data_IF_997963338207
#
_entry.id   IF_997963338207
#
_cell.length_a   1.000
_cell.length_b   1.000
_cell.length_c   1.000
_cell.angle_alpha   90.00
_cell.angle_beta   90.00
_cell.angle_gamma   90.00
#
_symmetry.space_group_name_H-M   'P 1'
#
loop_
_entity.id
_entity.type
_entity.pdbx_description
1 polymer ?
#
# COMPACT_ATOMS: atom_id res chain seq x y z
N UNK A 1 -21.84 11.20 -1.21
CA UNK A 1 -20.88 10.26 -0.53
C UNK A 1 -21.73 9.59 0.77
N UNK A 2 -21.27 7.83 1.39
CA UNK A 2 -21.47 7.43 2.20
C UNK A 2 -21.60 7.63 3.50
N UNK A 3 -20.89 9.07 3.45
CA UNK A 3 -20.31 9.34 5.05
C UNK A 3 -19.50 8.22 5.94
N UNK A 4 -18.82 7.17 5.29
CA UNK A 4 -18.02 6.37 5.55
C UNK A 4 -16.45 7.06 5.32
N UNK A 5 -15.67 6.84 7.13
CA UNK A 5 -14.49 6.88 6.32
C UNK A 5 -13.17 5.47 7.03
N UNK A 6 -12.80 5.19 6.17
CA UNK A 6 -11.37 4.19 6.04
C UNK A 6 -10.71 4.79 7.11
N UNK A 7 -10.48 3.66 7.92
CA UNK A 7 -9.20 3.66 9.04
C UNK A 7 -7.96 2.44 9.06
N UNK A 8 -6.75 3.01 8.70
CA UNK A 8 -5.43 2.15 8.86
C UNK A 8 -4.90 2.66 10.17
N UNK A 9 -5.02 1.46 10.51
CA UNK A 9 -4.16 1.98 12.03
C UNK A 9 -2.87 0.92 12.92
N UNK A 10 -1.84 1.01 13.68
CA UNK A 10 -0.91 0.32 13.59
C UNK A 10 -0.54 -0.66 12.66
N UNK A 11 -0.21 -0.10 11.73
CA UNK A 11 0.50 -0.22 10.25
C UNK A 11 1.69 -0.45 10.80
N UNK A 12 2.20 -2.09 10.87
CA UNK A 12 3.77 -2.66 10.79
C UNK A 12 3.99 -3.21 9.89
N UNK A 13 5.04 -2.51 8.79
CA UNK A 13 5.88 -3.21 7.89
C UNK A 13 6.77 -4.15 8.61
N UNK A 14 6.56 -5.48 7.95
CA UNK A 14 7.66 -7.07 8.73
C UNK A 14 8.40 -7.12 7.39
N UNK A 15 8.31 -6.34 6.38
CA UNK A 15 9.91 -7.06 4.76
C UNK A 15 9.60 -5.95 3.90
N UNK A 16 10.38 -5.26 3.48
CA UNK A 16 10.45 -4.91 2.46
C UNK A 16 11.48 -5.46 1.34
N UNK A 17 11.32 -5.69 -0.10
CA UNK A 17 12.15 -6.22 -0.87
C UNK A 17 12.58 -5.75 -2.53
N UNK A 18 13.50 -5.38 -2.73
CA UNK A 18 13.68 -5.21 -3.77
C UNK A 18 13.39 -6.44 -4.77
N UNK A 19 12.48 -6.60 -5.87
CA UNK A 19 12.31 -7.94 -6.77
C UNK A 19 12.52 -7.37 -7.98
N UNK A 20 12.38 -6.37 -8.56
CA UNK A 20 13.06 -5.77 -9.88
C UNK A 20 13.78 -4.22 -9.84
N UNK A 21 14.38 -3.97 -10.48
CA UNK A 21 15.08 -2.46 -10.37
C UNK A 21 15.46 -2.58 -12.48
N UNK A 22 15.21 -1.40 -12.86
CA UNK A 22 15.86 -1.30 -14.21
C UNK A 22 15.82 0.34 -14.54
N UNK A 23 16.43 0.42 -15.53
CA UNK A 23 16.48 1.94 -16.22
C UNK A 23 16.09 1.62 -17.63
N UNK A 24 15.22 2.20 -18.51
CA UNK A 24 14.84 2.13 -19.87
C UNK A 24 15.25 3.81 -20.68
N UNK A 25 14.80 4.05 -21.91
CA UNK A 25 14.98 4.86 -22.56
C UNK A 25 14.56 6.47 -21.16
N UNK A 26 13.86 6.46 -20.82
CA UNK A 26 12.98 7.69 -20.47
C UNK A 26 12.82 7.81 -18.78
N UNK A 27 12.89 6.23 -17.98
CA UNK A 27 12.59 6.26 -16.74
C UNK A 27 13.89 5.38 -16.39
N UNK A 28 13.81 5.82 -15.21
CA UNK A 28 14.51 4.75 -14.08
C UNK A 28 12.95 4.02 -13.39
N UNK A 29 12.64 2.62 -13.20
CA UNK A 29 11.83 2.23 -12.10
C UNK A 29 13.22 0.82 -11.06
N UNK A 30 12.06 0.56 -10.05
CA UNK A 30 11.78 -0.04 -9.32
C UNK A 30 10.28 -0.25 -8.47
N UNK A 31 10.43 -2.02 -8.27
CA UNK A 31 9.69 -2.41 -7.83
C UNK A 31 9.65 -3.28 -6.11
N UNK A 32 9.41 -2.74 -5.36
CA UNK A 32 8.91 -3.43 -4.26
C UNK A 32 7.92 -4.53 -3.41
N UNK A 33 8.25 -5.64 -3.06
CA UNK A 33 7.32 -6.03 -2.29
C UNK A 33 7.42 -5.94 -0.96
N UNK A 34 6.20 -5.47 -0.85
CA UNK A 34 5.95 -5.20 0.79
C UNK A 34 5.23 -5.46 1.48
N UNK A 35 5.69 -6.50 2.95
CA UNK A 35 4.88 -7.20 3.32
C UNK A 35 4.31 -6.58 4.44
N UNK A 36 3.18 -6.17 5.29
CA UNK A 36 2.72 -5.50 6.42
C UNK A 36 1.31 -5.97 6.90
N UNK A 37 1.16 -5.74 8.10
CA UNK A 37 -0.03 -5.94 8.96
C UNK A 37 -0.39 -4.55 9.19
N UNK A 38 -1.58 -4.87 9.29
CA UNK A 38 -2.33 -3.15 9.89
C UNK A 38 -4.11 -3.44 10.33
N UNK A 39 -4.54 -3.22 11.03
CA UNK A 39 -5.78 -2.57 11.10
C UNK A 39 -6.74 -1.90 10.07
N UNK A 40 -7.64 -2.66 9.48
CA UNK A 40 -8.39 -2.29 8.74
C UNK A 40 -9.85 -2.15 8.87
N UNK A 41 -10.56 -0.99 9.15
CA UNK A 41 -11.73 -0.82 9.33
C UNK A 41 -12.36 0.19 8.85
N UNK A 42 -13.78 0.50 8.62
CA UNK A 42 -14.57 1.58 7.92
C UNK A 42 -15.49 1.73 8.99
N UNK A 43 -15.69 3.20 9.42
CA UNK A 43 -16.34 3.73 10.24
C UNK A 43 -17.54 4.88 9.65
N UNK A 44 -18.63 4.50 9.72
CA UNK A 44 -19.76 5.58 9.88
C UNK A 44 -19.50 6.85 10.33
N UNK A 45 -19.34 8.10 9.41
CA UNK A 45 -18.96 9.49 9.85
C UNK A 45 -19.67 9.90 11.48
N UNK A 46 -20.87 9.60 11.16
CA UNK A 46 -21.77 10.43 12.43
C UNK A 46 -22.00 9.73 13.71
N UNK A 47 -21.56 8.06 13.47
CA UNK A 47 -22.35 7.32 15.03
C UNK A 47 -20.63 6.73 15.16
N UNK A 48 -19.58 7.06 14.60
CA UNK A 48 -18.31 6.56 15.20
C UNK A 48 -18.51 4.85 15.16
N UNK A 49 -19.64 4.10 14.21
CA UNK A 49 -19.64 2.97 14.62
C UNK A 49 -19.04 1.71 13.58
N UNK A 50 -18.41 0.99 13.71
CA UNK A 50 -17.33 0.19 12.72
C UNK A 50 -18.73 -0.53 11.74
N UNK A 51 -18.50 -0.33 10.26
CA UNK A 51 -19.49 -0.63 9.02
C UNK A 51 -18.95 -1.99 8.74
N UNK A 52 -17.55 -2.03 8.69
CA UNK A 52 -16.68 -3.14 7.97
C UNK A 52 -15.70 -3.28 8.48
N UNK A 53 -14.86 -4.32 8.33
CA UNK A 53 -13.55 -4.66 9.17
C UNK A 53 -13.17 -4.61 10.50
N UNK A 54 -12.53 -4.73 11.34
CA UNK A 54 -11.79 -5.10 12.48
C UNK A 54 -10.58 -4.01 13.01
N UNK A 55 -11.07 -3.86 13.59
CA UNK A 55 -10.27 -2.77 14.86
C UNK A 55 -8.98 -3.75 15.97
N UNK A 56 -9.77 -5.06 15.55
CA UNK A 56 -8.15 -5.64 17.16
C UNK A 56 -7.73 -6.78 15.54
N UNK A 57 -8.31 -7.31 15.36
CA UNK A 57 -7.73 -8.35 14.18
C UNK A 57 -7.41 -7.11 13.00
N UNK A 58 -5.42 -7.63 13.06
CA UNK A 58 -4.65 -7.23 11.84
C UNK A 58 -5.24 -8.59 10.56
N UNK A 59 -5.00 -7.40 9.46
CA UNK A 59 -4.86 -7.99 8.17
C UNK A 59 -3.50 -8.24 7.83
N UNK A 60 -3.29 -8.91 7.20
CA UNK A 60 -1.73 -9.39 6.48
C UNK A 60 -1.70 -8.81 5.05
N UNK A 61 -0.89 -8.19 4.36
CA UNK A 61 -0.89 -8.53 3.15
C UNK A 61 0.83 -8.07 2.73
N UNK A 62 0.80 -8.25 1.17
CA UNK A 62 1.95 -9.11 0.64
C UNK A 62 1.68 -7.87 -0.96
N UNK A 63 2.51 -6.88 -1.04
CA UNK A 63 2.03 -6.13 -2.44
C UNK A 63 3.28 -5.63 -3.00
N UNK A 64 3.50 -6.19 -4.53
CA UNK A 64 4.22 -5.34 -5.24
C UNK A 64 3.84 -3.71 -5.53
N UNK A 65 4.68 -2.93 -5.13
CA UNK A 65 4.79 -1.67 -5.52
C UNK A 65 5.98 -1.07 -6.40
N UNK A 66 5.53 -0.77 -7.41
CA UNK A 66 6.14 -0.40 -8.61
C UNK A 66 6.46 1.22 -8.47
N UNK A 67 7.61 1.83 -8.56
CA UNK A 67 7.94 3.14 -8.78
C UNK A 67 8.81 3.51 -9.66
N UNK A 68 8.14 4.53 -10.42
CA UNK A 68 9.42 4.95 -11.40
C UNK A 68 9.90 6.68 -11.19
N UNK A 69 10.63 6.92 -11.80
CA UNK A 69 10.93 8.35 -12.30
C UNK A 69 11.58 8.39 -13.74
N UNK A 70 11.14 10.18 -14.29
CA UNK A 70 12.02 10.41 -15.19
C UNK A 70 14.06 9.95 -15.39
N UNK A 71 14.59 10.05 -15.95
CA UNK A 71 15.63 9.98 -15.79
C UNK A 71 16.42 11.02 -15.61
N UNK A 72 17.34 11.16 -14.19
CA UNK A 72 17.82 12.26 -14.06
C UNK A 72 17.12 13.04 -12.67
N UNK A 73 16.01 12.51 -12.42
CA UNK A 73 15.29 13.32 -11.59
C UNK A 73 14.98 12.71 -10.30
N UNK A 74 14.40 13.02 -9.21
CA UNK A 74 14.41 12.89 -7.98
C UNK A 74 12.53 12.39 -7.73
N UNK A 75 11.88 12.45 -9.17
CA UNK A 75 10.44 12.65 -9.07
C UNK A 75 9.78 11.40 -8.74
N UNK A 76 9.89 10.52 -7.89
CA UNK A 76 9.71 9.16 -8.05
C UNK A 76 7.76 9.11 -7.80
N UNK A 77 6.92 8.16 -8.07
CA UNK A 77 5.75 7.40 -8.32
C UNK A 77 5.43 6.35 -8.54
N UNK A 78 4.19 6.46 -7.84
CA UNK A 78 3.67 4.92 -8.10
C UNK A 78 3.21 4.77 -8.82
N UNK A 79 3.75 3.80 -10.07
CA UNK A 79 2.86 3.44 -11.58
C UNK A 79 2.15 2.17 -10.93
N UNK A 80 2.64 1.09 -10.24
CA UNK A 80 1.88 0.24 -10.14
C UNK A 80 1.28 -0.28 -8.63
N UNK A 81 0.48 -1.14 -8.50
CA UNK A 81 0.62 -1.78 -7.29
C UNK A 81 -0.13 -3.14 -7.52
N UNK A 82 0.26 -4.53 -7.35
CA UNK A 82 -0.01 -5.65 -7.72
C UNK A 82 0.19 -6.93 -6.64
N UNK A 83 -1.10 -7.17 -6.20
CA UNK A 83 -1.48 -8.10 -4.79
C UNK A 83 -0.89 -9.27 -4.93
N UNK A 84 0.02 -9.72 -4.39
CA UNK A 84 1.06 -11.44 -4.07
C UNK A 84 -0.68 -12.33 -3.55
N UNK A 85 -0.50 -12.88 -4.43
CA UNK A 85 -1.58 -14.21 -3.58
C UNK A 85 -0.60 -15.41 -3.84
N UNK A 86 -0.46 -15.41 -2.49
CA UNK A 86 0.25 -16.77 -1.88
C UNK A 86 -0.63 -17.97 -1.61
#
# INVERSE_FOLDING_TARGET
EKGQINKLESIAVRKVELVDAGTDASEDFVTLLTTANLLDYTIDERSNEIVSGSMTEPVKFAEKWTWARPVGTLNWKLEGVEVVTG
#
